data_IF_885573544388
#
_entry.id   IF_885573544388
#
_cell.length_a   1.000
_cell.length_b   1.000
_cell.length_c   1.000
_cell.angle_alpha   90.00
_cell.angle_beta   90.00
_cell.angle_gamma   90.00
#
_symmetry.space_group_name_H-M   'P 1'
#
loop_
_entity.id
_entity.type
_entity.pdbx_description
1 polymer ?
#
# COMPACT_ATOMS: atom_id res chain seq x y z
N UNK A 1 7.82 7.60 20.70
CA UNK A 1 7.48 8.04 19.28
C UNK A 1 6.38 8.89 18.91
N UNK A 2 6.22 9.52 17.87
CA UNK A 2 4.70 9.95 17.73
C UNK A 2 4.07 9.12 16.84
N UNK A 3 2.74 9.45 17.24
CA UNK A 3 1.08 8.60 16.83
C UNK A 3 0.68 9.72 15.53
N UNK A 4 1.28 9.28 14.41
CA UNK A 4 0.57 10.63 13.23
C UNK A 4 -0.75 10.65 13.02
N UNK A 5 -0.77 8.87 13.49
CA UNK A 5 -2.53 8.40 13.02
C UNK A 5 -3.42 8.90 13.96
N UNK A 6 -3.04 8.92 15.14
CA UNK A 6 -3.59 9.22 16.27
C UNK A 6 -3.74 10.69 16.54
N UNK A 7 -3.17 11.09 16.09
CA UNK A 7 -2.81 12.90 15.72
C UNK A 7 -3.46 13.87 14.57
N UNK A 8 -3.20 13.37 13.52
CA UNK A 8 -4.69 13.34 12.61
C UNK A 8 -5.74 13.27 12.53
N UNK A 9 -5.99 11.90 13.54
CA UNK A 9 -7.67 11.72 13.86
C UNK A 9 -8.28 13.04 14.62
N UNK A 10 -7.72 12.94 15.79
CA UNK A 10 -7.84 14.43 16.64
C UNK A 10 -8.35 15.40 15.64
N UNK A 11 -7.25 15.82 15.14
CA UNK A 11 -7.30 16.98 14.44
C UNK A 11 -9.05 17.32 13.79
N UNK A 12 -9.21 16.28 12.63
CA UNK A 12 -10.04 15.80 12.15
C UNK A 12 -11.21 16.18 13.06
N UNK A 13 -11.22 15.43 14.00
CA UNK A 13 -12.13 15.16 14.98
C UNK A 13 -12.85 16.64 16.22
N UNK A 14 -11.51 17.04 16.50
CA UNK A 14 -11.62 18.19 16.54
C UNK A 14 -12.58 19.96 16.03
N UNK A 15 -12.37 18.97 14.48
CA UNK A 15 -12.60 20.33 13.71
C UNK A 15 -11.37 21.12 12.62
N UNK A 16 -10.38 21.06 14.26
CA UNK A 16 -8.94 21.88 13.15
C UNK A 16 -8.57 21.29 11.99
N UNK A 17 -8.51 20.29 11.51
CA UNK A 17 -8.75 19.42 9.96
C UNK A 17 -9.97 19.83 9.45
N UNK A 18 -10.39 20.23 8.26
CA UNK A 18 -11.67 20.40 7.45
C UNK A 18 -12.17 19.27 6.59
N UNK A 19 -12.83 18.42 7.12
CA UNK A 19 -12.88 17.26 6.34
C UNK A 19 -14.48 16.61 6.16
N UNK A 20 -14.66 15.71 5.15
CA UNK A 20 -16.24 15.21 5.15
C UNK A 20 -16.29 14.33 6.10
N UNK A 21 -17.86 13.96 6.28
CA UNK A 21 -18.66 13.08 6.83
C UNK A 21 -18.00 11.82 6.98
N UNK A 22 -18.13 11.27 5.67
CA UNK A 22 -16.82 10.18 5.77
C UNK A 22 -15.52 9.91 6.30
N UNK A 23 -14.49 10.90 6.30
CA UNK A 23 -13.26 11.11 6.76
C UNK A 23 -13.32 11.50 8.43
N UNK A 24 -14.32 12.08 8.95
CA UNK A 24 -14.43 12.51 10.44
C UNK A 24 -14.96 10.89 10.77
N UNK A 25 -15.94 10.20 10.41
CA UNK A 25 -16.14 8.93 10.77
C UNK A 25 -15.11 7.87 11.01
N UNK A 26 -14.12 7.84 9.99
CA UNK A 26 -12.97 7.14 10.14
C UNK A 26 -12.08 7.07 11.02
N UNK A 27 -11.97 8.34 11.37
CA UNK A 27 -10.94 9.06 12.55
C UNK A 27 -11.63 8.83 13.94
N UNK A 28 -13.01 8.94 13.92
CA UNK A 28 -13.75 8.68 15.26
C UNK A 28 -13.60 7.13 15.23
N UNK A 29 -13.45 6.27 14.76
CA UNK A 29 -13.63 5.39 14.35
C UNK A 29 -12.06 4.69 14.88
N UNK A 30 -11.15 5.11 14.46
CA UNK A 30 -10.03 4.87 14.70
C UNK A 30 -9.52 5.43 16.61
N UNK A 31 -10.45 6.35 16.58
CA UNK A 31 -10.05 7.29 18.25
C UNK A 31 -10.86 5.94 19.45
N UNK A 32 -11.98 5.32 18.81
CA UNK A 32 -13.24 4.53 19.36
C UNK A 32 -12.43 3.27 19.49
N UNK A 33 -11.27 3.04 18.55
CA UNK A 33 -10.58 1.52 18.85
C UNK A 33 -9.27 1.77 19.40
N UNK A 34 -9.04 2.77 19.25
CA UNK A 34 -7.77 3.09 20.78
C UNK A 34 -8.29 3.01 22.09
N UNK A 35 -9.59 3.44 22.29
CA UNK A 35 -10.15 3.08 24.06
C UNK A 35 -10.49 1.82 24.29
N UNK A 36 -11.29 1.02 23.07
CA UNK A 36 -11.99 -0.31 23.01
C UNK A 36 -11.50 -0.79 21.78
N UNK A 37 -10.18 -1.42 21.66
CA UNK A 37 -9.91 -2.69 20.64
C UNK A 37 -10.83 -2.98 20.14
N UNK A 38 -10.80 -3.77 19.06
CA UNK A 38 -11.80 -5.11 18.74
C UNK A 38 -10.73 -6.47 19.26
N UNK A 39 -11.86 -7.58 19.59
CA UNK A 39 -11.44 -8.53 19.35
C UNK A 39 -10.24 -9.05 19.38
N UNK A 40 -9.00 -9.31 19.85
CA UNK A 40 -7.66 -10.07 19.50
C UNK A 40 -7.06 -8.94 18.61
N UNK A 41 -7.58 -7.43 18.51
CA UNK A 41 -6.53 -6.54 18.05
C UNK A 41 -5.96 -5.46 18.22
N UNK A 42 -4.77 -4.85 18.10
CA UNK A 42 -4.48 -3.58 18.87
C UNK A 42 -3.71 -2.89 17.72
N UNK A 43 -2.99 -1.67 18.42
CA UNK A 43 -2.94 -1.11 18.00
C UNK A 43 -0.96 -1.07 18.09
N UNK A 44 -0.32 -0.78 16.84
CA UNK A 44 1.19 -1.23 16.82
C UNK A 44 1.53 0.25 16.11
N UNK A 45 1.95 1.37 17.09
CA UNK A 45 2.42 3.00 16.84
C UNK A 45 3.90 2.22 16.10
N UNK A 46 4.45 1.20 16.23
CA UNK A 46 5.91 1.10 15.57
C UNK A 46 6.24 0.85 14.46
N UNK A 47 4.97 -0.31 13.79
CA UNK A 47 4.66 -0.96 12.84
C UNK A 47 4.26 0.09 11.90
N UNK A 48 3.44 1.54 12.11
CA UNK A 48 2.93 2.31 11.79
C UNK A 48 4.14 3.22 11.08
N UNK A 49 4.90 3.65 11.94
CA UNK A 49 5.30 4.51 11.78
C UNK A 49 6.42 3.93 11.23
N UNK A 50 6.43 2.74 11.15
CA UNK A 50 7.75 2.20 10.24
C UNK A 50 7.43 2.41 8.45
N UNK A 51 6.14 1.55 8.78
CA UNK A 51 5.70 2.12 7.47
C UNK A 51 5.91 3.73 6.76
N UNK A 52 4.75 4.36 7.38
CA UNK A 52 5.17 6.02 7.36
C UNK A 52 6.38 6.18 6.38
N UNK A 53 7.66 5.96 7.56
CA UNK A 53 9.27 6.67 7.44
C UNK A 53 9.69 5.89 6.05
N UNK A 54 9.44 4.17 5.81
CA UNK A 54 9.65 3.96 4.55
C UNK A 54 9.00 4.40 3.38
N UNK A 55 7.64 4.88 3.39
CA UNK A 55 7.30 5.46 2.47
C UNK A 55 7.87 7.18 1.74
N UNK A 56 8.09 7.45 3.07
CA UNK A 56 8.58 9.31 2.97
C UNK A 56 9.68 9.06 2.33
N UNK A 57 10.75 8.24 2.73
CA UNK A 57 11.71 8.04 2.15
C UNK A 57 12.07 7.59 0.51
N UNK A 58 11.12 7.13 0.35
CA UNK A 58 11.18 6.59 -1.44
C UNK A 58 11.38 8.14 -1.81
N UNK A 59 11.93 8.38 -2.99
CA UNK A 59 12.53 9.32 -3.80
C UNK A 59 11.03 9.65 -4.75
N UNK A 60 10.91 10.73 -4.60
CA UNK A 60 9.87 11.50 -5.80
C UNK A 60 10.74 11.37 -7.28
N UNK A 61 10.26 10.36 -8.54
CA UNK A 61 10.80 10.52 -9.36
C UNK A 61 10.96 11.57 -10.41
N UNK A 62 10.03 12.70 -10.19
CA UNK A 62 10.48 14.09 -10.55
C UNK A 62 11.41 14.68 -10.58
N UNK A 63 11.75 14.90 -8.93
CA UNK A 63 12.76 15.28 -8.06
C UNK A 63 14.06 14.66 -7.49
N UNK A 64 13.84 13.37 -7.61
CA UNK A 64 14.67 12.87 -6.69
C UNK A 64 14.95 12.77 -5.32
N UNK A 65 14.13 13.08 -4.59
CA UNK A 65 13.92 13.71 -3.25
C UNK A 65 13.09 13.28 -2.46
N UNK A 66 13.53 12.82 -1.31
CA UNK A 66 12.49 11.81 -0.39
C UNK A 66 11.34 13.06 -0.63
N UNK A 67 9.88 12.55 -0.55
CA UNK A 67 8.78 13.81 -0.37
C UNK A 67 8.14 13.67 0.84
N UNK A 68 7.56 14.16 1.99
CA UNK A 68 7.29 14.04 3.12
C UNK A 68 5.93 13.78 3.06
N UNK A 69 4.90 12.44 3.50
CA UNK A 69 3.84 12.34 3.20
C UNK A 69 2.73 13.57 3.57
N UNK A 70 2.11 13.91 3.52
CA UNK A 70 0.80 14.81 3.98
C UNK A 70 0.15 14.31 4.90
N UNK A 71 -0.23 14.92 6.21
CA UNK A 71 -1.34 13.86 7.70
C UNK A 71 -2.02 13.11 7.44
N UNK A 72 -2.86 13.45 6.00
CA UNK A 72 -4.08 12.17 5.49
C UNK A 72 -3.43 11.13 4.92
N UNK A 73 -1.98 11.05 4.49
CA UNK A 73 -1.49 10.55 3.47
C UNK A 73 -1.05 9.28 4.97
N UNK A 74 -0.35 9.81 5.87
CA UNK A 74 0.31 9.29 7.03
C UNK A 74 -1.11 8.77 7.93
N UNK A 75 -1.78 9.02 7.64
CA UNK A 75 -3.29 8.36 8.37
C UNK A 75 -3.70 7.27 7.86
N UNK A 76 -3.58 7.36 6.23
CA UNK A 76 -3.72 5.90 5.61
C UNK A 76 -3.39 5.24 5.57
N UNK A 77 -1.47 5.40 5.75
CA UNK A 77 -0.35 4.15 5.35
C UNK A 77 0.02 3.46 6.84
N UNK A 78 -0.56 4.80 7.49
CA UNK A 78 -0.39 3.88 9.30
C UNK A 78 -1.26 3.57 9.66
N UNK A 79 -2.74 3.63 9.45
CA UNK A 79 -3.55 2.72 9.45
C UNK A 79 -3.81 1.56 8.99
N UNK A 80 -3.65 1.08 8.04
CA UNK A 80 -3.48 -0.19 7.43
C UNK A 80 -2.34 -0.79 7.71
N UNK A 81 -0.90 -0.19 8.03
CA UNK A 81 0.08 -1.17 8.39
C UNK A 81 0.11 -1.46 10.62
N UNK A 82 -0.03 0.04 11.22
CA UNK A 82 -0.72 -0.05 12.49
C UNK A 82 -1.80 -1.28 13.12
N UNK A 83 -2.91 -0.94 12.56
CA UNK A 83 -4.07 -1.79 13.09
C UNK A 83 -3.69 -3.41 12.90
N UNK A 84 -3.44 -4.55 14.31
CA UNK A 84 -3.14 -5.48 14.02
C UNK A 84 -3.61 -6.74 14.85
N UNK A 85 -3.90 -7.71 14.00
CA UNK A 85 -4.96 -9.13 14.66
C UNK A 85 -4.17 -9.90 14.61
N UNK A 86 -3.65 -10.20 16.00
CA UNK A 86 -1.98 -10.93 16.62
C UNK A 86 -0.78 -10.85 15.82
N UNK A 87 -0.51 -11.84 15.05
CA UNK A 87 0.44 -11.15 14.11
C UNK A 87 0.27 -10.48 12.97
N UNK A 88 -0.81 -10.43 12.33
CA UNK A 88 -1.50 -10.17 11.19
C UNK A 88 -2.29 -9.06 10.92
N UNK A 89 -1.92 -8.59 9.62
CA UNK A 89 -3.28 -7.19 9.76
C UNK A 89 -4.42 -7.31 9.90
N UNK A 90 -5.25 -6.41 10.82
CA UNK A 90 -6.34 -6.34 10.94
C UNK A 90 -7.49 -5.59 9.79
N UNK A 91 -6.67 -4.82 9.10
CA UNK A 91 -7.55 -4.39 7.61
C UNK A 91 -6.81 -4.93 6.42
N UNK A 92 -7.53 -6.19 5.59
CA UNK A 92 -6.85 -6.83 4.70
C UNK A 92 -7.30 -6.00 3.17
N UNK A 93 -8.33 -5.14 3.38
CA UNK A 93 -8.64 -4.18 2.39
C UNK A 93 -8.82 -3.21 2.33
N UNK A 94 -8.26 -2.19 1.81
CA UNK A 94 -8.84 -0.73 2.15
C UNK A 94 -9.38 -0.43 0.42
N UNK A 95 -10.31 0.74 0.38
CA UNK A 95 -10.69 1.86 -0.48
C UNK A 95 -10.49 2.85 -0.61
N UNK A 96 -9.78 3.68 -0.96
CA UNK A 96 -9.10 4.95 -0.66
C UNK A 96 -9.64 5.74 -2.23
N UNK A 97 -10.40 7.06 -1.64
CA UNK A 97 -11.31 7.74 -2.69
C UNK A 97 -10.30 9.37 -2.59
N UNK A 98 -9.75 9.29 -3.43
CA UNK A 98 -8.78 10.73 -3.30
C UNK A 98 -8.95 12.13 -4.46
N UNK A 99 -9.13 13.14 -4.48
CA UNK A 99 -9.43 13.68 -5.30
C UNK A 99 -7.28 13.91 -6.90
N UNK A 100 -7.73 14.19 -7.54
CA UNK A 100 -6.58 14.38 -8.31
C UNK A 100 -5.41 15.08 -8.27
N UNK A 101 -4.43 14.41 -8.02
CA UNK A 101 -2.57 15.28 -8.12
C UNK A 101 -2.57 15.62 -6.15
N UNK A 102 -3.13 14.36 -5.75
CA UNK A 102 -2.76 14.53 -4.52
C UNK A 102 -2.07 13.42 -3.55
N UNK A 103 -0.70 12.92 -4.85
CA UNK A 103 0.00 12.11 -4.51
C UNK A 103 -0.46 10.74 -4.55
N UNK A 104 -1.80 10.42 -4.54
CA UNK A 104 -1.82 8.73 -4.48
C UNK A 104 -1.16 7.54 -5.67
N UNK A 105 -0.59 7.88 -6.56
CA UNK A 105 0.09 6.94 -7.22
C UNK A 105 1.66 6.83 -6.63
N UNK A 106 2.23 7.91 -5.66
CA UNK A 106 3.41 7.81 -5.19
C UNK A 106 3.19 6.81 -3.95
N UNK A 107 1.74 6.99 -3.28
CA UNK A 107 1.24 6.31 -1.74
C UNK A 107 1.40 4.75 -2.61
N UNK A 108 0.59 4.81 -3.48
CA UNK A 108 0.30 2.99 -4.21
C UNK A 108 1.72 2.55 -4.30
N UNK A 109 2.80 3.19 -5.10
CA UNK A 109 3.91 2.60 -5.78
C UNK A 109 4.89 2.68 -4.34
N UNK A 110 4.76 3.47 -3.11
CA UNK A 110 5.81 2.86 -1.77
C UNK A 110 5.06 1.58 -1.32
N UNK A 111 3.48 1.85 -1.06
CA UNK A 111 3.22 0.57 -0.43
C UNK A 111 3.60 -0.39 -1.11
N UNK A 112 3.35 -0.43 -2.60
CA UNK A 112 3.62 -1.85 -3.31
C UNK A 112 4.95 -2.57 -2.57
N UNK A 113 5.99 -1.74 -2.78
CA UNK A 113 7.65 -1.57 -2.77
C UNK A 113 7.80 -1.88 -1.10
N UNK A 114 6.85 -1.51 -0.44
CA UNK A 114 6.93 -1.94 1.54
C UNK A 114 6.54 -3.18 1.13
N UNK A 115 5.76 -3.68 0.82
CA UNK A 115 4.78 -4.95 0.36
C UNK A 115 6.01 -5.98 0.38
N UNK A 116 6.50 -5.99 -0.81
CA UNK A 116 7.41 -6.07 -1.38
C UNK A 116 8.62 -6.75 -0.88
N UNK A 117 9.27 -5.77 0.35
CA UNK A 117 10.68 -5.93 0.85
C UNK A 117 10.33 -6.66 2.35
N UNK A 118 9.39 -5.72 3.09
CA UNK A 118 8.58 -5.96 4.08
C UNK A 118 7.50 -7.00 4.29
N UNK A 119 7.07 -7.52 3.39
CA UNK A 119 5.95 -8.28 4.02
C UNK A 119 6.48 -9.32 4.24
N UNK A 120 5.67 -10.17 5.38
CA UNK A 120 5.47 -10.73 6.00
C UNK A 120 5.46 -12.52 6.26
N UNK A 121 3.93 -12.28 5.01
CA UNK A 121 3.43 -13.29 4.66
C UNK A 121 2.71 -13.33 3.18
N UNK A 122 2.74 -14.51 2.54
CA UNK A 122 3.77 -15.67 2.73
C UNK A 122 5.18 -15.38 3.17
N UNK A 123 6.03 -16.04 3.53
CA UNK A 123 7.27 -15.74 3.26
C UNK A 123 8.04 -15.24 2.23
N UNK A 124 7.60 -16.54 1.69
CA UNK A 124 8.29 -16.33 0.01
C UNK A 124 7.56 -16.26 -1.07
N UNK A 125 7.66 -16.13 -2.41
CA UNK A 125 6.72 -16.30 -3.82
C UNK A 125 5.76 -15.22 -2.91
N UNK A 126 5.84 -14.05 -2.54
CA UNK A 126 4.87 -12.74 -2.82
C UNK A 126 4.46 -12.10 -3.73
N UNK A 127 3.25 -12.02 -4.52
CA UNK A 127 2.81 -11.51 -5.78
C UNK A 127 1.97 -10.33 -5.73
N UNK A 128 2.57 -9.36 -5.81
CA UNK A 128 2.14 -7.95 -5.53
C UNK A 128 2.11 -7.17 -6.85
N UNK A 129 0.54 -7.36 -7.06
CA UNK A 129 -0.21 -6.92 -8.81
C UNK A 129 -0.84 -5.52 -8.69
N UNK A 130 -0.32 -5.12 -9.65
CA UNK A 130 -1.35 -3.40 -9.63
C UNK A 130 -2.11 -3.52 -11.36
N UNK A 131 -3.42 -3.63 -11.31
CA UNK A 131 -4.26 -3.19 -12.44
C UNK A 131 -4.76 -1.73 -12.36
N UNK A 132 -5.42 -1.10 -13.34
CA UNK A 132 -6.08 -0.07 -13.25
C UNK A 132 -6.97 -0.30 -14.79
N UNK A 133 -7.91 0.71 -15.32
CA UNK A 133 -8.61 0.62 -16.39
C UNK A 133 -7.86 0.11 -17.61
N UNK A 134 -6.57 0.95 -17.92
CA UNK A 134 -5.86 0.67 -18.95
C UNK A 134 -4.36 0.13 -18.32
N UNK A 135 -3.38 -0.67 -19.30
CA UNK A 135 -2.09 -1.70 -18.67
C UNK A 135 -1.06 -0.28 -18.75
N UNK A 136 -1.70 1.07 -19.74
CA UNK A 136 -0.54 2.14 -19.83
C UNK A 136 -0.75 2.32 -18.19
N UNK A 137 -2.00 3.01 -17.72
CA UNK A 137 -2.14 3.25 -16.35
C UNK A 137 -1.46 2.40 -15.42
N UNK A 138 -1.68 1.13 -15.48
CA UNK A 138 -0.90 -0.24 -14.47
C UNK A 138 0.53 0.15 -14.54
N UNK A 139 0.93 0.07 -15.74
CA UNK A 139 2.09 0.77 -15.85
C UNK A 139 3.35 1.94 -15.02
N UNK A 140 2.36 2.78 -15.48
CA UNK A 140 2.68 4.10 -14.73
C UNK A 140 3.01 4.03 -13.36
N UNK A 141 2.33 3.35 -12.72
CA UNK A 141 2.29 3.09 -11.31
C UNK A 141 3.81 1.85 -10.90
N UNK A 142 3.75 1.00 -11.90
CA UNK A 142 5.15 0.40 -11.63
C UNK A 142 6.42 0.92 -12.34
N UNK A 143 6.21 1.99 -13.33
CA UNK A 143 7.73 2.85 -13.44
C UNK A 143 8.14 3.90 -12.53
N UNK A 144 7.29 4.00 -11.81
CA UNK A 144 7.21 4.80 -10.68
C UNK A 144 7.99 4.27 -9.61
N UNK A 145 7.45 2.76 -9.28
CA UNK A 145 8.36 1.95 -8.36
C UNK A 145 9.74 1.63 -8.56
N UNK A 146 9.22 1.07 -9.68
CA UNK A 146 10.89 0.84 -10.48
C UNK A 146 11.75 1.67 -10.22
N UNK A 147 11.31 3.14 -10.85
CA UNK A 147 12.59 4.38 -10.51
C UNK A 147 13.17 4.33 -9.28
N UNK A 148 11.72 4.60 -8.22
CA UNK A 148 12.32 4.29 -6.54
C UNK A 148 12.95 3.63 -6.19
N UNK A 149 13.10 1.84 -6.83
CA UNK A 149 13.57 0.87 -6.04
C UNK A 149 14.91 1.16 -7.01
N UNK A 150 15.40 1.71 -8.63
CA UNK A 150 16.80 2.33 -8.71
C UNK A 150 17.77 2.94 -8.17
N UNK A 151 16.94 4.23 -7.29
CA UNK A 151 17.38 5.30 -6.70
C UNK A 151 17.96 4.49 -5.45
N UNK A 152 17.01 3.41 -4.38
CA UNK A 152 17.61 3.28 -3.17
C UNK A 152 18.91 1.87 -3.78
N UNK A 153 18.78 1.38 -4.89
CA UNK A 153 20.11 0.51 -5.35
C UNK A 153 21.23 1.13 -5.76
N UNK A 154 21.27 2.38 -6.49
CA UNK A 154 22.34 3.21 -6.46
C UNK A 154 22.89 3.62 -5.20
N UNK A 155 21.70 3.84 -4.20
CA UNK A 155 22.61 4.06 -2.58
C UNK A 155 22.90 3.29 -1.43
N UNK A 156 22.17 2.12 -1.88
CA UNK A 156 22.60 0.88 -0.77
C UNK A 156 22.76 -0.44 -2.09
N UNK A 157 23.70 -1.21 -1.39
CA UNK A 157 24.67 -2.50 -2.12
C UNK A 157 23.77 -3.65 -1.38
N UNK A 158 23.18 -3.46 -0.39
CA UNK A 158 22.64 -4.49 0.07
C UNK A 158 20.49 -4.10 -0.71
N UNK A 159 20.29 -3.11 -0.95
CA UNK A 159 19.12 -3.47 -1.47
C UNK A 159 19.68 -3.64 -3.33
N UNK A 160 20.69 -3.07 -3.98
CA UNK A 160 21.14 -3.76 -5.28
C UNK A 160 20.67 -5.07 -5.36
N UNK A 161 21.58 -5.78 -4.21
CA UNK A 161 21.62 -7.51 -4.02
C UNK A 161 20.23 -8.30 -3.69
N UNK A 162 19.51 -7.46 -2.85
CA UNK A 162 18.57 -8.33 -2.53
C UNK A 162 17.03 -8.01 -3.94
N UNK A 163 17.64 -6.96 -4.63
CA UNK A 163 16.39 -6.66 -5.54
C UNK A 163 16.93 -7.11 -7.22
N UNK A 164 16.42 -7.33 -7.82
CA UNK A 164 16.10 -7.22 -9.28
C UNK A 164 15.08 -6.45 -10.05
N UNK A 165 15.32 -5.50 -10.85
CA UNK A 165 14.26 -4.80 -11.74
C UNK A 165 14.42 -4.94 -13.16
N UNK A 166 13.30 -5.45 -13.08
CA UNK A 166 12.78 -5.30 -14.69
C UNK A 166 12.26 -4.75 -15.60
N UNK A 167 11.83 -5.19 -16.89
CA UNK A 167 10.73 -4.41 -17.91
C UNK A 167 9.89 -4.76 -17.13
N UNK A 168 9.59 -5.48 -16.98
CA UNK A 168 8.14 -6.75 -16.57
C UNK A 168 7.92 -6.66 -14.74
N UNK A 169 8.99 -6.93 -14.24
CA UNK A 169 8.33 -6.81 -12.83
C UNK A 169 9.82 -6.65 -12.06
N UNK A 170 9.33 -5.93 -10.68
CA UNK A 170 10.75 -6.19 -9.61
C UNK A 170 10.54 -7.13 -8.54
N UNK A 171 11.88 -8.05 -8.50
CA UNK A 171 11.98 -9.31 -7.87
C UNK A 171 12.69 -8.72 -6.59
N UNK A 172 12.22 -9.36 -5.04
CA UNK A 172 12.76 -9.73 -4.33
C UNK A 172 13.45 -10.82 -3.90
N UNK A 173 14.65 -11.10 -4.68
CA UNK A 173 15.72 -11.89 -4.88
C UNK A 173 15.64 -13.27 -3.91
N UNK A 174 15.92 -12.65 -2.64
CA UNK A 174 16.09 -13.50 -1.61
C UNK A 174 14.76 -14.16 -1.11
N UNK A 175 13.11 -13.45 -1.55
CA UNK A 175 11.88 -14.25 -1.21
C UNK A 175 11.07 -14.90 -2.57
N UNK A 176 11.76 -14.64 -3.70
CA UNK A 176 11.02 -14.83 -4.74
C UNK A 176 9.73 -14.15 -5.02
N UNK A 177 9.71 -12.90 -4.25
CA UNK A 177 8.57 -12.12 -4.06
C UNK A 177 8.48 -10.87 -5.63
N UNK A 178 7.58 -10.77 -6.02
CA UNK A 178 7.09 -10.07 -7.14
C UNK A 178 6.56 -8.95 -7.42
N UNK A 179 6.79 -7.36 -7.80
CA UNK A 179 5.37 -6.38 -7.94
C UNK A 179 5.65 -6.45 -9.45
N UNK A 180 4.33 -6.83 -9.96
CA UNK A 180 4.81 -6.08 -11.22
C UNK A 180 3.02 -5.31 -11.76
N UNK A 181 2.98 -4.88 -13.09
CA UNK A 181 1.72 -4.31 -13.26
C UNK A 181 0.82 -5.54 -14.51
N UNK A 182 -0.26 -5.59 -14.35
CA UNK A 182 -1.35 -6.33 -14.88
C UNK A 182 -2.14 -5.70 -15.84
N UNK A 183 -2.41 -6.43 -17.07
CA UNK A 183 -3.35 -6.15 -17.68
C UNK A 183 -5.13 -5.71 -16.90
N UNK A 184 -6.26 -5.38 -17.81
CA UNK A 184 -6.92 -5.54 -17.18
C UNK A 184 -7.74 -5.92 -18.19
N UNK A 185 -7.13 -7.43 -18.27
CA UNK A 185 -7.79 -9.02 -19.23
C UNK A 185 -7.84 -9.84 -18.31
N UNK A 186 -9.28 -10.04 -17.78
CA UNK A 186 -9.36 -11.49 -17.19
C UNK A 186 -8.21 -12.60 -17.04
N UNK A 187 -8.19 -12.87 -18.42
CA UNK A 187 -6.91 -13.76 -18.33
C UNK A 187 -5.30 -13.25 -17.98
N UNK A 188 -5.00 -12.29 -17.59
CA UNK A 188 -4.14 -11.68 -16.55
C UNK A 188 -3.99 -11.97 -15.29
N UNK A 189 -5.31 -12.79 -14.77
CA UNK A 189 -5.13 -13.02 -13.26
C UNK A 189 -5.09 -14.47 -13.18
N UNK A 190 -5.97 -15.26 -13.73
CA UNK A 190 -6.16 -16.52 -13.92
C UNK A 190 -4.55 -17.26 -13.78
N UNK A 191 -4.46 -18.25 -12.73
CA UNK A 191 -3.48 -18.94 -12.15
C UNK A 191 -2.54 -18.10 -11.64
N UNK A 192 -2.62 -17.36 -11.52
CA UNK A 192 -1.91 -15.98 -10.07
C UNK A 192 -2.62 -16.36 -9.32
N UNK A 193 -1.74 -16.17 -7.82
CA UNK A 193 -1.66 -16.47 -6.30
C UNK A 193 -1.40 -14.85 -5.86
N UNK A 194 -2.22 -13.83 -5.91
CA UNK A 194 -1.84 -12.52 -5.16
C UNK A 194 -1.80 -12.05 -4.46
N UNK A 195 -0.88 -12.16 -3.57
CA UNK A 195 -0.79 -11.75 -1.77
C UNK A 195 -1.25 -10.43 -1.79
N UNK A 196 -1.35 -9.49 -2.73
CA UNK A 196 -1.42 -8.09 -2.38
C UNK A 196 -1.86 -7.38 -3.85
N UNK A 197 -3.30 -7.12 -4.24
CA UNK A 197 -4.11 -6.71 -5.37
C UNK A 197 -4.37 -5.15 -5.07
N UNK A 198 -4.14 -4.74 -6.25
CA UNK A 198 -3.87 -2.82 -6.17
C UNK A 198 -4.87 -2.14 -7.28
N UNK A 199 -6.00 -2.18 -7.11
CA UNK A 199 -7.01 -1.42 -7.98
C UNK A 199 -7.16 -0.18 -8.44
N UNK A 200 -6.15 0.70 -9.02
CA UNK A 200 -6.02 1.86 -8.98
C UNK A 200 -7.14 2.79 -10.46
N UNK A 201 -7.89 3.59 -10.22
CA UNK A 201 -8.55 4.21 -11.12
C UNK A 201 -9.94 3.05 -11.05
N UNK A 202 -9.98 2.13 -10.18
CA UNK A 202 -11.54 1.35 -10.16
C UNK A 202 -12.90 2.08 -10.17
N UNK A 203 -12.95 3.19 -10.11
CA UNK A 203 -14.53 4.09 -10.24
C UNK A 203 -14.58 4.03 -12.06
N UNK A 204 -13.49 4.18 -12.92
CA UNK A 204 -13.33 4.08 -14.58
C UNK A 204 -12.72 2.90 -14.51
N UNK A 205 -13.18 1.94 -13.98
CA UNK A 205 -13.09 -0.11 -14.61
C UNK A 205 -14.80 0.06 -15.56
N UNK A 206 -14.65 -0.54 -16.24
CA UNK A 206 -16.06 -1.12 -16.83
C UNK A 206 -16.74 -1.38 -16.20
N UNK A 207 -16.26 -2.98 -15.17
CA UNK A 207 -16.81 -3.69 -14.44
C UNK A 207 -16.20 -4.27 -13.48
N UNK A 208 -16.63 -4.71 -12.08
CA UNK A 208 -16.12 -5.04 -10.95
C UNK A 208 -15.15 -6.79 -11.50
N UNK A 209 -15.31 -7.37 -12.52
CA UNK A 209 -14.50 -8.42 -12.71
C UNK A 209 -13.47 -8.71 -12.55
N UNK A 210 -12.58 -7.71 -12.60
CA UNK A 210 -10.83 -7.51 -12.36
C UNK A 210 -10.98 -7.69 -10.94
N UNK A 211 -11.85 -6.99 -10.01
CA UNK A 211 -11.85 -6.76 -8.30
C UNK A 211 -11.90 -8.45 -7.77
N UNK A 212 -13.48 -8.89 -8.62
CA UNK A 212 -13.74 -10.52 -8.42
C UNK A 212 -12.47 -11.59 -8.35
N UNK A 213 -11.99 -11.43 -9.60
CA UNK A 213 -10.98 -12.42 -10.05
C UNK A 213 -9.86 -11.87 -8.92
N UNK A 214 -9.21 -11.05 -8.56
CA UNK A 214 -8.24 -10.74 -7.35
C UNK A 214 -8.83 -11.74 -5.87
N UNK A 215 -10.19 -11.29 -5.66
CA UNK A 215 -10.69 -11.78 -4.58
C UNK A 215 -10.86 -12.80 -4.36
N UNK A 216 -11.33 -14.14 -5.63
CA UNK A 216 -11.17 -15.27 -5.83
C UNK A 216 -9.53 -15.98 -5.78
N UNK A 217 -8.60 -15.40 -6.03
CA UNK A 217 -7.18 -15.90 -6.31
C UNK A 217 -6.37 -15.63 -4.97
N UNK A 218 -6.91 -14.24 -4.28
CA UNK A 218 -6.37 -14.13 -2.54
C UNK A 218 -7.47 -16.06 -1.62
N UNK A 219 -7.95 -16.27 -2.38
CA UNK A 219 -9.01 -17.28 -1.41
C UNK A 219 -7.88 -17.91 -0.22
N UNK A 220 -7.27 -18.34 -0.86
CA UNK A 220 -6.53 -19.23 0.26
C UNK A 220 -5.18 -17.98 0.69
N UNK A 221 -5.09 -17.48 1.04
CA UNK A 221 -4.61 -16.45 1.56
C UNK A 221 -4.96 -16.12 3.19
N UNK A 222 -4.48 -17.04 4.06
CA UNK A 222 -4.58 -17.15 5.83
C UNK A 222 -5.24 -15.58 6.39
N UNK A 223 -4.68 -14.38 5.62
CA UNK A 223 -5.04 -13.13 6.16
C UNK A 223 -5.84 -12.62 5.67
N UNK A 224 -6.69 -12.95 4.73
CA UNK A 224 -7.94 -12.54 4.40
C UNK A 224 -9.36 -11.95 5.48
#
# INVERSE_FOLDING_TARGET
MTDYVTKYAKKVVSGEILASLKNIQVCKRHLSFMENPPNGCHWDNHLSNKAIKFVEMLPDPKTNQPMPLMEFQKFIVGSLYGWRRGQYRMFTKAYISMARKQGKSLIVSGMSVNELLFGQYPKFNRQIYVASSTYKQAQTIFKMASQQVNLMRSKSKFIREKTDVRKTDIEDVLSSSVFAPLSNNPDAVDGKDPTVAILDELASMPDDEMYSRFKTGMTLQKNL
#
